data_IF_544732052832
#
_entry.id   IF_544732052832
#
_cell.length_a   1.000
_cell.length_b   1.000
_cell.length_c   1.000
_cell.angle_alpha   90.00
_cell.angle_beta   90.00
_cell.angle_gamma   90.00
#
_symmetry.space_group_name_H-M   'P 1'
#
loop_
_entity.id
_entity.type
_entity.pdbx_description
1 polymer ?
#
# COMPACT_ATOMS: atom_id res chain seq x y z
N UNK A 1 16.94 3.38 -18.13
CA UNK A 1 16.76 2.29 -17.37
C UNK A 1 17.33 1.22 -17.38
N UNK A 2 17.98 0.90 -16.62
CA UNK A 2 18.85 -0.72 -16.17
C UNK A 2 17.64 -1.70 -16.45
N UNK A 3 17.86 -2.62 -17.20
CA UNK A 3 17.18 -3.50 -17.46
C UNK A 3 17.17 -4.42 -15.90
N UNK A 4 15.86 -4.83 -15.65
CA UNK A 4 15.59 -6.24 -14.56
C UNK A 4 16.59 -7.76 -15.10
N UNK A 5 17.51 -7.74 -13.73
CA UNK A 5 17.95 -9.18 -14.09
C UNK A 5 17.56 -10.06 -12.87
N UNK A 6 16.70 -9.69 -12.01
CA UNK A 6 16.18 -10.41 -10.91
C UNK A 6 15.54 -11.76 -11.72
N UNK A 7 15.55 -12.79 -10.81
CA UNK A 7 14.78 -14.15 -10.88
C UNK A 7 13.78 -14.28 -9.94
N UNK A 8 13.65 -13.20 -9.08
CA UNK A 8 12.96 -13.20 -7.67
C UNK A 8 12.09 -11.58 -7.72
N UNK A 9 10.97 -11.70 -7.71
CA UNK A 9 10.46 -10.84 -6.80
C UNK A 9 10.22 -10.91 -5.50
N UNK A 10 10.07 -9.78 -4.96
CA UNK A 10 9.40 -9.43 -3.52
C UNK A 10 8.40 -8.62 -4.03
N UNK A 11 7.63 -8.58 -3.05
CA UNK A 11 6.28 -7.57 -2.70
C UNK A 11 6.72 -7.04 -1.65
N UNK A 12 6.03 -5.88 -1.09
CA UNK A 12 6.28 -4.95 0.29
C UNK A 12 6.80 -5.52 0.99
N UNK A 13 5.73 -7.02 1.69
CA UNK A 13 5.83 -7.49 2.34
C UNK A 13 7.00 -8.74 2.46
N UNK A 14 7.34 -9.25 4.10
CA UNK A 14 8.19 -10.37 3.88
C UNK A 14 8.15 -10.91 5.26
N UNK A 15 7.39 -12.48 4.82
CA UNK A 15 7.64 -13.51 5.84
C UNK A 15 8.42 -13.16 6.74
N UNK A 16 7.74 -13.20 8.25
CA UNK A 16 9.09 -13.14 8.88
C UNK A 16 8.54 -14.46 10.10
N UNK A 17 9.80 -15.38 10.62
CA UNK A 17 9.51 -16.27 11.15
C UNK A 17 9.37 -16.18 12.45
N UNK A 18 9.94 -14.84 13.48
CA UNK A 18 9.62 -14.60 14.56
C UNK A 18 9.75 -13.21 14.76
N UNK A 19 8.84 -12.10 15.46
CA UNK A 19 8.71 -10.85 15.55
C UNK A 19 9.47 -10.29 16.04
N UNK A 20 10.10 -8.95 16.11
CA UNK A 20 10.92 -8.00 16.17
C UNK A 20 11.94 -7.98 15.09
N UNK A 21 11.67 -8.09 13.74
CA UNK A 21 12.95 -8.16 12.93
C UNK A 21 13.10 -6.75 12.57
N UNK A 22 13.80 -5.67 12.42
CA UNK A 22 14.11 -4.80 11.89
C UNK A 22 13.91 -4.89 10.47
N UNK A 23 14.02 -3.19 9.74
CA UNK A 23 14.20 -2.80 8.69
C UNK A 23 15.52 -3.60 8.21
N UNK A 24 16.83 -3.05 9.06
CA UNK A 24 18.13 -3.78 8.71
C UNK A 24 17.85 -5.37 8.99
N UNK A 25 17.54 -6.33 9.46
CA UNK A 25 16.93 -7.72 9.58
C UNK A 25 16.85 -7.94 8.10
N UNK A 26 15.65 -7.80 7.96
CA UNK A 26 14.84 -7.43 6.35
C UNK A 26 16.03 -7.54 5.27
N UNK A 27 16.56 -6.26 5.22
CA UNK A 27 17.66 -6.21 4.21
C UNK A 27 18.80 -6.73 4.15
N UNK A 28 19.12 -7.22 5.34
CA UNK A 28 20.27 -7.85 5.74
C UNK A 28 20.02 -9.51 5.26
N UNK A 29 18.96 -9.98 5.36
CA UNK A 29 18.55 -11.65 5.48
C UNK A 29 17.98 -11.32 3.88
N UNK A 30 17.24 -10.66 2.79
CA UNK A 30 17.08 -11.33 1.65
C UNK A 30 18.03 -10.38 0.86
N UNK A 31 19.08 -10.13 0.92
CA UNK A 31 19.68 -9.63 0.29
C UNK A 31 21.05 -10.99 0.00
N UNK A 32 21.03 -11.57 1.74
CA UNK A 32 22.03 -12.16 1.85
C UNK A 32 21.27 -13.57 1.08
N UNK A 33 19.74 -14.08 1.25
CA UNK A 33 19.64 -15.40 0.87
C UNK A 33 19.26 -15.13 -0.72
N UNK A 34 18.99 -14.19 -1.16
CA UNK A 34 18.38 -14.06 -2.51
C UNK A 34 19.68 -13.19 -3.55
N UNK A 35 20.76 -13.24 -3.45
CA UNK A 35 22.16 -12.69 -3.87
C UNK A 35 21.95 -13.25 -5.07
N UNK A 36 22.25 -11.81 -5.64
CA UNK A 36 22.05 -12.11 -7.63
C UNK A 36 20.89 -13.13 -8.35
N UNK A 37 19.66 -12.73 -7.16
CA UNK A 37 18.21 -13.45 -8.20
C UNK A 37 17.58 -12.11 -8.00
N UNK A 38 17.80 -10.98 -6.91
CA UNK A 38 16.74 -9.95 -6.90
C UNK A 38 17.14 -8.42 -7.28
N UNK A 39 16.37 -7.86 -8.20
CA UNK A 39 17.20 -6.56 -8.50
C UNK A 39 16.62 -5.39 -7.97
N UNK A 40 15.64 -5.99 -6.82
CA UNK A 40 15.27 -4.81 -5.75
C UNK A 40 14.34 -5.23 -4.06
N UNK A 41 14.88 -4.66 -3.62
CA UNK A 41 14.31 -5.14 -1.80
C UNK A 41 13.04 -4.36 -1.00
N UNK A 42 12.39 -4.48 -0.94
CA UNK A 42 11.64 -4.34 0.21
C UNK A 42 12.02 -4.03 1.39
N UNK A 43 11.51 -3.13 1.65
CA UNK A 43 11.67 -2.90 4.04
C UNK A 43 11.29 -4.00 4.62
N UNK A 44 10.06 -4.39 4.26
CA UNK A 44 9.15 -5.58 4.79
C UNK A 44 7.96 -5.11 5.22
N UNK A 45 7.56 -3.46 5.45
CA UNK A 45 6.43 -3.27 5.16
C UNK A 45 6.11 -3.41 7.23
N UNK A 46 7.15 -3.03 8.43
CA UNK A 46 7.37 -3.76 9.50
C UNK A 46 6.52 -2.28 9.99
N UNK A 47 6.28 -2.98 11.38
CA UNK A 47 5.38 -1.84 12.78
C UNK A 47 3.79 -1.73 12.24
N UNK A 48 3.49 -0.42 12.10
CA UNK A 48 2.29 0.01 11.93
C UNK A 48 1.97 -0.41 10.33
N UNK A 49 2.60 -0.41 9.72
CA UNK A 49 2.38 -0.97 8.09
C UNK A 49 2.67 -2.21 8.07
N UNK A 50 2.76 -3.06 9.15
CA UNK A 50 2.51 -4.57 9.00
C UNK A 50 0.90 -5.02 9.28
N UNK A 51 0.23 -4.26 8.96
CA UNK A 51 -1.59 -4.40 8.99
C UNK A 51 -1.68 -3.36 7.31
N UNK A 52 -0.54 -3.56 7.33
CA UNK A 52 -0.78 -2.78 4.93
C UNK A 52 -2.14 -1.73 5.39
N UNK A 53 -3.23 -1.33 5.08
CA UNK A 53 -4.10 -0.40 4.76
C UNK A 53 -4.77 0.07 5.94
N UNK A 54 -4.88 -0.92 7.14
CA UNK A 54 -4.82 -0.35 8.40
C UNK A 54 -4.52 0.75 9.06
N UNK A 55 -3.18 1.33 8.79
CA UNK A 55 -2.63 2.26 8.91
C UNK A 55 -3.20 3.46 8.79
N UNK A 56 -4.15 3.07 7.73
CA UNK A 56 -3.97 4.75 7.09
C UNK A 56 -5.57 5.57 8.18
N UNK A 57 -6.37 4.80 8.23
CA UNK A 57 -7.65 5.54 9.04
C UNK A 57 -6.94 6.14 10.32
N UNK A 58 -6.00 5.38 10.78
CA UNK A 58 -4.92 5.93 12.33
C UNK A 58 -4.38 7.27 12.03
N UNK A 59 -3.57 7.06 10.68
CA UNK A 59 -2.56 8.59 10.13
C UNK A 59 -3.40 9.48 9.53
N UNK A 60 -4.14 9.04 8.71
CA UNK A 60 -4.38 9.85 7.78
C UNK A 60 -5.99 10.28 8.18
N UNK A 61 -6.70 9.61 8.69
CA UNK A 61 -8.52 10.33 8.45
C UNK A 61 -8.68 10.61 9.76
N UNK A 62 -8.25 10.12 11.23
CA UNK A 62 -8.99 10.30 12.20
C UNK A 62 -8.13 11.65 12.69
N UNK A 63 -9.38 12.51 13.23
CA UNK A 63 -8.57 13.48 13.71
C UNK A 63 -8.88 14.83 12.71
N UNK A 64 -8.72 14.72 10.97
CA UNK A 64 -9.21 15.31 10.48
C UNK A 64 -9.92 15.97 10.53
N UNK A 65 -9.90 17.52 10.10
CA UNK A 65 -11.28 18.72 10.12
C UNK A 65 -12.39 17.87 9.15
N UNK A 66 -12.35 17.75 8.61
CA UNK A 66 -13.78 17.40 7.45
C UNK A 66 -13.75 15.80 7.66
N UNK A 67 -13.45 15.30 8.52
CA UNK A 67 -13.64 13.43 8.81
C UNK A 67 -14.38 13.38 9.78
N UNK A 68 -15.15 12.68 10.26
CA UNK A 68 -15.80 12.21 11.73
C UNK A 68 -15.69 10.74 11.44
N UNK A 69 -14.50 10.10 12.49
CA UNK A 69 -14.32 8.59 13.04
C UNK A 69 -16.03 8.40 13.74
N UNK A 70 -15.92 7.49 13.09
CA UNK A 70 -17.96 6.44 13.25
C UNK A 70 -17.24 5.62 13.92
N UNK A 71 -16.89 4.64 13.88
CA UNK A 71 -15.75 3.69 14.72
C UNK A 71 -14.41 2.79 15.09
N UNK A 72 -13.99 2.92 15.61
CA UNK A 72 -12.69 2.40 15.46
C UNK A 72 -12.53 1.94 17.37
N UNK A 73 -11.35 1.24 17.05
CA UNK A 73 -10.43 0.86 18.09
C UNK A 73 -9.90 1.57 19.06
N UNK A 74 -9.04 1.12 20.01
CA UNK A 74 -8.21 2.24 21.12
C UNK A 74 -7.04 2.78 19.49
N UNK A 75 -6.80 3.99 20.45
CA UNK A 75 -5.39 4.96 19.76
C UNK A 75 -4.13 3.65 19.79
N UNK A 76 -4.21 2.88 20.70
CA UNK A 76 -3.32 2.39 21.11
C UNK A 76 -3.52 0.43 20.48
N UNK A 77 -4.74 0.06 20.48
CA UNK A 77 -5.39 -1.15 20.24
C UNK A 77 -5.81 -1.02 18.80
N UNK A 78 -4.92 -0.58 17.88
CA UNK A 78 -5.40 0.18 16.54
C UNK A 78 -5.93 -1.35 15.55
N UNK A 79 -5.58 -2.30 15.56
CA UNK A 79 -5.01 -3.25 14.32
C UNK A 79 -6.52 -3.48 14.00
N UNK A 80 -7.17 -3.80 13.18
CA UNK A 80 -7.86 -4.77 12.40
C UNK A 80 -7.99 -6.59 12.57
N UNK A 81 -8.73 -6.99 13.58
CA UNK A 81 -8.92 -8.43 13.31
C UNK A 81 -9.68 -9.00 12.59
N UNK A 82 -10.08 -8.56 11.12
CA UNK A 82 -11.12 -8.88 10.24
C UNK A 82 -11.68 -8.28 9.65
N UNK A 83 -12.14 -8.30 8.30
CA UNK A 83 -12.40 -7.34 7.32
C UNK A 83 -13.38 -6.38 7.72
N UNK A 84 -14.50 -7.17 8.73
CA UNK A 84 -15.57 -6.07 9.26
C UNK A 84 -14.98 -5.30 10.29
N UNK A 85 -14.02 -5.41 10.97
CA UNK A 85 -13.01 -4.91 12.15
C UNK A 85 -12.71 -3.83 11.73
N UNK A 86 -12.33 -3.40 10.68
CA UNK A 86 -11.88 -1.88 10.51
C UNK A 86 -12.41 -1.08 10.82
N UNK A 87 -11.25 0.50 10.75
CA UNK A 87 -12.00 1.70 11.42
C UNK A 87 -13.03 2.18 10.35
N UNK A 88 -13.99 2.77 11.06
CA UNK A 88 -15.12 3.47 10.07
C UNK A 88 -14.68 4.54 9.93
N UNK A 89 -14.82 5.70 9.02
CA UNK A 89 -14.87 6.93 8.61
C UNK A 89 -16.10 7.35 7.92
N UNK A 90 -16.50 8.71 7.83
CA UNK A 90 -17.11 9.63 7.35
C UNK A 90 -16.99 10.84 6.91
N UNK A 91 -17.14 11.63 5.61
CA UNK A 91 -17.03 12.58 5.27
C UNK A 91 -17.82 13.52 6.00
N UNK A 92 -17.80 14.54 6.54
CA UNK A 92 -18.51 15.63 7.40
C UNK A 92 -19.99 15.84 5.94
N UNK A 93 -20.90 16.80 6.79
CA UNK A 93 -22.06 17.13 5.86
C UNK A 93 -21.27 18.45 4.78
N UNK A 94 -21.78 18.36 3.64
CA UNK A 94 -21.01 19.93 3.05
C UNK A 94 -19.87 20.17 2.81
N UNK A 95 -19.21 19.19 3.12
CA UNK A 95 -17.67 18.87 2.44
C UNK A 95 -17.71 18.05 1.38
N UNK A 96 -17.21 18.62 0.23
CA UNK A 96 -17.08 17.95 -1.54
C UNK A 96 -15.59 17.72 -1.67
N UNK A 97 -14.75 17.87 -1.09
CA UNK A 97 -13.42 17.90 -1.05
C UNK A 97 -12.51 17.63 0.21
N UNK A 98 -12.06 16.26 0.51
CA UNK A 98 -10.61 16.72 1.89
C UNK A 98 -9.40 16.66 1.14
N UNK A 99 -8.42 17.23 1.66
CA UNK A 99 -6.94 17.68 1.68
C UNK A 99 -6.33 16.62 2.48
N UNK A 100 -5.90 15.99 2.33
CA UNK A 100 -5.39 15.17 3.17
C UNK A 100 -3.47 15.64 3.49
N UNK A 101 -3.00 15.95 4.08
CA UNK A 101 -1.66 16.74 4.33
C UNK A 101 -0.88 15.11 3.95
N UNK A 102 -1.07 13.97 4.10
CA UNK A 102 -0.07 12.40 3.86
C UNK A 102 -0.98 11.81 4.39
N UNK A 103 -0.74 10.49 3.63
CA UNK A 103 -1.01 9.21 4.09
C UNK A 103 -0.24 8.42 5.14
N UNK A 104 1.23 8.94 4.72
CA UNK A 104 1.89 7.95 5.60
C UNK A 104 3.09 7.04 4.98
N UNK A 105 3.40 6.38 3.97
CA UNK A 105 4.12 5.93 3.56
C UNK A 105 5.40 6.58 3.11
N UNK A 106 5.60 7.56 2.68
CA UNK A 106 6.87 8.48 2.09
C UNK A 106 7.88 8.67 3.59
N UNK A 107 7.23 8.98 4.83
CA UNK A 107 8.30 9.28 6.21
C UNK A 107 8.63 7.70 6.08
N UNK A 108 7.71 6.83 6.23
CA UNK A 108 8.36 5.06 7.03
C UNK A 108 9.65 4.37 5.41
N UNK A 109 9.27 4.97 4.57
CA UNK A 109 10.08 4.69 2.77
C UNK A 109 11.31 5.58 3.83
N UNK A 110 11.28 6.75 4.04
CA UNK A 110 12.14 8.09 4.27
C UNK A 110 13.02 6.97 5.25
N UNK A 111 12.69 6.51 6.51
CA UNK A 111 13.42 5.49 7.24
C UNK A 111 14.16 4.80 7.17
N UNK A 112 13.45 3.99 6.24
CA UNK A 112 13.83 2.83 5.17
C UNK A 112 15.18 2.96 4.79
N UNK A 113 14.81 3.94 4.12
CA UNK A 113 16.43 4.29 2.92
C UNK A 113 17.42 4.88 3.42
N UNK A 114 17.55 5.80 4.85
CA UNK A 114 18.69 5.55 5.36
C UNK A 114 19.40 4.26 5.79
N UNK A 115 18.62 3.49 5.98
CA UNK A 115 19.67 1.93 6.60
C UNK A 115 19.77 1.67 5.20
N UNK A 116 19.14 1.34 3.97
CA UNK A 116 19.14 0.68 2.74
C UNK A 116 20.27 1.16 2.22
N UNK A 117 20.82 2.92 2.17
CA UNK A 117 22.03 3.39 1.58
C UNK A 117 23.05 2.82 2.54
N UNK A 118 22.99 3.14 3.81
CA UNK A 118 24.22 2.61 4.57
C UNK A 118 24.41 1.18 4.39
N UNK A 119 23.74 0.23 4.19
CA UNK A 119 23.85 -1.35 4.45
C UNK A 119 24.68 -1.30 2.66
N UNK A 120 23.85 -0.72 1.95
CA UNK A 120 24.60 -0.63 0.69
C UNK A 120 26.22 -0.43 0.55
N UNK A 121 26.31 0.94 1.44
CA UNK A 121 27.81 1.44 1.34
C UNK A 121 28.88 0.21 2.36
N UNK A 122 28.18 -0.68 3.51
CA UNK A 122 28.61 -1.67 3.98
C UNK A 122 28.87 -2.53 2.59
N UNK A 123 28.47 -2.78 1.66
CA UNK A 123 28.29 -4.24 0.71
C UNK A 123 27.67 -5.28 0.96
N UNK A 124 26.92 -4.88 2.30
CA UNK A 124 25.56 -6.13 2.54
C UNK A 124 24.24 -6.19 1.66
N UNK A 125 24.40 -4.44 0.87
CA UNK A 125 22.96 -4.71 0.06
C UNK A 125 23.93 -4.90 -1.06
N UNK A 126 23.41 -5.45 -2.76
CA UNK A 126 24.44 -5.48 -3.61
C UNK A 126 24.04 -3.96 -4.03
N UNK A 127 25.16 -3.13 -5.14
CA UNK A 127 25.34 -1.95 -5.42
C UNK A 127 24.46 -1.50 -6.62
N UNK A 128 24.07 -2.51 -7.42
CA UNK A 128 23.14 -2.55 -8.31
C UNK A 128 21.38 -2.60 -7.50
N UNK A 129 21.08 -3.19 -6.97
CA UNK A 129 19.65 -3.61 -6.04
C UNK A 129 19.03 -2.06 -5.86
N UNK A 130 17.97 -2.12 -6.62
CA UNK A 130 17.00 -0.98 -5.93
C UNK A 130 16.07 -0.74 -4.82
N UNK A 131 15.82 -0.25 -4.10
CA UNK A 131 14.94 0.20 -3.08
C UNK A 131 13.25 0.47 -3.46
N UNK A 132 12.94 -0.89 -2.80
CA UNK A 132 11.45 -0.87 -3.60
C UNK A 132 10.14 -0.26 -2.20
N UNK A 133 9.50 0.35 -2.82
CA UNK A 133 8.12 1.23 -1.58
C UNK A 133 6.92 0.70 -2.15
N UNK A 134 6.21 -0.25 -1.77
CA UNK A 134 4.96 -0.81 -1.92
C UNK A 134 3.83 0.17 -1.34
N UNK A 135 2.93 0.54 -2.56
CA UNK A 135 1.59 1.13 -1.73
C UNK A 135 0.58 1.11 -2.08
N UNK A 136 -0.58 1.10 -1.19
CA UNK A 136 -2.08 0.74 -1.57
C UNK A 136 -2.32 1.29 -2.75
N UNK A 137 -3.14 1.14 -3.53
CA UNK A 137 -3.75 1.45 -4.47
C UNK A 137 -5.00 2.44 -4.06
N UNK A 138 -5.73 3.59 -5.05
CA UNK A 138 -6.61 4.06 -4.06
C UNK A 138 -7.80 3.28 -3.45
N UNK A 139 -8.47 2.57 -4.41
CA UNK A 139 -9.65 1.84 -3.62
C UNK A 139 -9.45 0.71 -2.47
N UNK A 140 -8.11 0.52 -2.33
CA UNK A 140 -7.67 -0.29 -1.07
C UNK A 140 -7.14 0.68 -0.19
N UNK A 141 -6.77 1.66 -0.13
CA UNK A 141 -6.37 3.31 0.50
C UNK A 141 -7.88 3.80 1.09
N UNK A 142 -9.16 3.37 0.65
CA UNK A 142 -10.10 4.56 0.80
C UNK A 142 -11.22 3.74 0.95
N UNK A 143 -12.09 2.78 0.00
CA UNK A 143 -12.93 2.16 0.21
C UNK A 143 -13.75 1.26 1.26
N UNK A 144 -12.57 0.09 2.03
CA UNK A 144 -12.88 -0.24 3.34
C UNK A 144 -13.02 0.66 4.76
N UNK A 145 -13.09 1.79 4.71
CA UNK A 145 -12.72 3.10 5.78
C UNK A 145 -14.27 3.88 5.66
N UNK A 146 -15.07 3.79 4.69
CA UNK A 146 -16.14 4.38 4.07
C UNK A 146 -17.45 3.09 3.60
N UNK A 147 -19.11 4.09 3.92
CA UNK A 147 -20.11 3.47 4.40
C UNK A 147 -20.85 3.72 2.78
N UNK A 148 -20.73 4.57 2.50
CA UNK A 148 -21.58 5.18 0.91
C UNK A 148 -20.35 5.37 0.12
N UNK A 149 -21.20 5.87 -1.31
CA UNK A 149 -19.94 5.84 -2.54
C UNK A 149 -19.87 7.87 -2.75
N UNK A 150 -19.88 8.33 -1.91
CA UNK A 150 -20.12 9.85 -1.62
C UNK A 150 -19.06 10.08 -0.99
N UNK A 151 -18.74 10.08 0.32
CA UNK A 151 -17.64 9.87 0.83
C UNK A 151 -16.20 9.16 0.38
N UNK A 152 -16.50 7.42 -0.34
CA UNK A 152 -15.47 6.78 -0.90
C UNK A 152 -14.72 7.79 -2.05
N UNK A 153 -15.90 8.65 -2.84
CA UNK A 153 -15.45 9.25 -4.29
C UNK A 153 -14.97 10.68 -3.95
N UNK A 154 -14.97 11.33 -2.24
CA UNK A 154 -14.39 12.28 -2.15
C UNK A 154 -13.04 11.80 -1.05
N UNK A 155 -13.03 10.78 -0.90
CA UNK A 155 -11.84 10.10 -0.31
C UNK A 155 -11.41 9.60 -1.36
N UNK A 156 -11.73 9.22 -2.73
CA UNK A 156 -10.75 9.17 -3.77
C UNK A 156 -9.52 9.91 -3.90
N UNK A 157 -10.64 11.05 -4.40
CA UNK A 157 -9.77 12.43 -4.89
C UNK A 157 -8.58 13.22 -3.49
N UNK A 158 -8.68 13.02 -2.89
CA UNK A 158 -7.99 13.49 -1.26
C UNK A 158 -7.09 12.35 -1.15
N UNK A 159 -6.93 11.04 -1.44
CA UNK A 159 -6.25 10.10 -1.50
C UNK A 159 -5.08 10.30 -2.35
N UNK A 160 -5.44 10.47 -3.31
CA UNK A 160 -4.66 10.37 -5.06
C UNK A 160 -3.83 11.55 -4.81
N UNK A 161 -4.50 12.92 -4.53
CA UNK A 161 -3.65 13.95 -4.35
C UNK A 161 -2.50 14.08 -3.44
N UNK A 162 -2.47 13.33 -2.09
CA UNK A 162 -1.83 13.21 -0.94
C UNK A 162 -0.72 11.94 -1.84
N UNK A 163 -1.14 10.99 -1.80
CA UNK A 163 -0.30 10.03 -2.45
C UNK A 163 0.73 10.24 -3.37
N UNK A 164 0.24 11.04 -4.77
CA UNK A 164 0.86 11.93 -5.91
C UNK A 164 2.15 12.90 -5.36
N UNK A 165 1.69 13.37 -4.01
CA UNK A 165 2.67 14.32 -2.91
C UNK A 165 4.28 13.37 -2.73
N UNK A 166 3.49 12.20 -1.97
CA UNK A 166 4.25 11.90 -1.67
C UNK A 166 5.27 10.83 -2.42
N UNK A 167 4.82 10.13 -3.48
CA UNK A 167 5.45 9.80 -4.74
C UNK A 167 6.48 10.63 -5.57
N UNK A 168 6.24 11.95 -5.03
CA UNK A 168 6.80 12.94 -5.72
C UNK A 168 7.86 13.03 -4.62
N UNK A 169 8.00 13.05 -3.43
CA UNK A 169 8.78 13.10 -2.06
C UNK A 169 9.69 12.25 -2.30
N UNK A 170 9.45 10.92 -2.68
CA UNK A 170 9.86 9.36 -2.52
C UNK A 170 10.99 9.58 -3.81
N UNK A 171 10.95 10.84 -5.46
CA UNK A 171 11.60 10.47 -6.38
C UNK A 171 12.69 11.50 -6.29
N UNK A 172 12.32 12.29 -5.06
CA UNK A 172 13.51 13.69 -4.68
C UNK A 172 14.38 12.91 -3.54
N UNK A 173 13.52 12.09 -2.96
CA UNK A 173 14.41 11.42 -1.48
C UNK A 173 15.45 10.29 -1.88
N UNK A 174 14.96 9.83 -3.04
CA UNK A 174 15.94 8.01 -4.04
C UNK A 174 16.21 8.72 -5.10
N UNK A 175 17.68 8.39 -5.48
CA UNK A 175 17.79 8.65 -7.06
C UNK A 175 16.68 7.56 -7.85
N UNK A 176 16.46 7.81 -8.76
CA UNK A 176 15.44 7.07 -9.73
C UNK A 176 16.00 5.84 -10.22
N UNK A 177 16.97 5.38 -10.59
CA UNK A 177 17.80 4.27 -10.79
C UNK A 177 18.34 3.79 -9.79
N UNK A 178 18.02 3.95 -8.29
CA UNK A 178 17.84 3.18 -6.84
C UNK A 178 16.45 3.13 -6.66
N UNK A 179 15.36 3.23 -7.57
CA UNK A 179 14.12 3.50 -6.91
C UNK A 179 12.73 2.78 -7.37
N UNK A 180 12.39 1.92 -6.62
CA UNK A 180 11.37 1.20 -7.58
C UNK A 180 10.10 1.17 -6.51
N UNK A 181 8.75 1.85 -7.55
CA UNK A 181 7.27 1.63 -6.52
C UNK A 181 6.46 0.69 -6.98
N UNK A 182 6.06 -0.38 -6.23
CA UNK A 182 4.78 -1.33 -6.47
C UNK A 182 3.62 -0.70 -5.94
N UNK A 183 2.66 -0.62 -7.12
CA UNK A 183 1.09 -0.44 -6.31
C UNK A 183 0.57 -1.89 -6.05
N UNK A 184 -0.36 -1.92 -4.72
CA UNK A 184 -0.15 -2.89 -4.13
C UNK A 184 -2.54 -3.29 -4.19
N UNK A 185 -2.59 -4.29 -4.60
CA UNK A 185 -3.89 -3.98 -5.35
C UNK A 185 -5.17 -5.05 -5.03
N UNK A 186 -4.61 -5.25 -4.03
CA UNK A 186 -6.11 -6.15 -3.06
C UNK A 186 -7.69 -5.99 -3.55
N UNK A 187 -8.38 -4.78 -3.43
CA UNK A 187 -9.61 -4.10 -3.46
C UNK A 187 -9.77 -4.07 -4.99
N UNK A 188 -8.65 -3.57 -5.43
CA UNK A 188 -9.02 -3.27 -6.61
C UNK A 188 -9.02 -4.49 -7.76
N UNK A 189 -8.26 -5.55 -7.47
CA UNK A 189 -8.51 -6.75 -7.83
C UNK A 189 -9.90 -7.55 -7.66
N UNK A 190 -10.21 -7.60 -6.96
CA UNK A 190 -11.75 -8.11 -6.58
C UNK A 190 -12.50 -7.04 -6.71
N UNK A 191 -12.55 -5.75 -7.14
CA UNK A 191 -13.15 -4.67 -7.91
C UNK A 191 -13.72 -5.48 -9.07
N UNK A 192 -12.65 -5.52 -9.67
CA UNK A 192 -12.51 -5.99 -10.93
C UNK A 192 -12.94 -7.63 -11.37
N UNK A 193 -13.23 -8.39 -10.55
CA UNK A 193 -14.10 -9.72 -9.95
C UNK A 193 -15.30 -9.25 -10.09
N UNK A 194 -15.58 -8.14 -10.11
CA UNK A 194 -17.14 -8.28 -9.43
C UNK A 194 -17.78 -7.81 -8.15
N UNK A 195 -16.70 -8.44 -7.11
CA UNK A 195 -17.21 -8.27 -5.73
C UNK A 195 -17.27 -6.65 -5.55
N UNK A 196 -18.44 -6.47 -4.46
CA UNK A 196 -18.43 -5.25 -4.14
C UNK A 196 -18.42 -5.08 -2.72
N UNK A 197 -17.94 -3.93 -2.42
CA UNK A 197 -17.30 -3.23 -0.81
C UNK A 197 -17.79 -2.90 -0.36
N UNK A 198 -18.65 -2.82 1.26
CA UNK A 198 -19.67 -1.64 2.01
C UNK A 198 -20.96 -1.29 1.39
N UNK A 199 -20.66 -0.57 -0.28
CA UNK A 199 -21.98 -0.08 -0.93
C UNK A 199 -22.07 -0.73 -2.74
N UNK A 200 -22.93 -0.08 -2.92
CA UNK A 200 -23.16 -0.87 -4.11
C UNK A 200 -22.09 -0.08 -5.76
N UNK A 201 -21.11 -0.58 -6.11
CA UNK A 201 -21.08 0.22 -7.54
C UNK A 201 -21.93 1.20 -8.24
N UNK A 202 -23.58 0.62 -8.45
CA UNK A 202 -24.18 1.48 -9.08
C UNK A 202 -24.40 2.95 -8.29
N UNK A 203 -24.03 3.03 -7.02
CA UNK A 203 -24.46 4.21 -6.20
C UNK A 203 -23.23 5.13 -6.15
N UNK A 204 -22.32 5.03 -7.17
CA UNK A 204 -21.13 5.65 -7.82
C UNK A 204 -21.83 6.90 -8.93
N UNK A 205 -21.34 7.67 -8.55
CA UNK A 205 -21.32 9.02 -9.13
C UNK A 205 -20.72 10.09 -10.43
N UNK A 206 -19.00 9.72 -9.78
CA UNK A 206 -18.47 10.49 -10.76
C UNK A 206 -17.19 9.26 -11.10
N UNK A 207 -17.58 7.89 -10.28
CA UNK A 207 -16.27 6.97 -10.82
C UNK A 207 -17.28 5.92 -11.62
N UNK A 208 -16.71 5.60 -12.38
CA UNK A 208 -16.55 4.27 -12.95
C UNK A 208 -17.57 2.99 -12.34
N UNK A 209 -18.46 2.12 -12.51
CA UNK A 209 -18.71 1.51 -11.68
C UNK A 209 -18.02 0.43 -11.84
N UNK A 210 -17.54 -0.05 -13.40
CA UNK A 210 -16.76 -0.66 -13.92
C UNK A 210 -15.50 -0.91 -12.89
N UNK A 211 -14.80 -2.08 -12.56
CA UNK A 211 -13.85 -2.47 -11.92
C UNK A 211 -12.89 -1.77 -12.38
N UNK A 212 -12.78 -2.46 -13.47
CA UNK A 212 -11.38 -2.09 -14.34
C UNK A 212 -11.42 -0.94 -15.12
N UNK A 213 -12.28 -0.27 -15.49
CA UNK A 213 -11.85 1.18 -16.08
C UNK A 213 -11.62 2.05 -14.73
N UNK A 214 -12.28 2.25 -13.48
CA UNK A 214 -12.08 2.67 -12.07
C UNK A 214 -10.39 2.28 -12.10
N UNK A 215 -9.83 0.81 -11.92
CA UNK A 215 -8.31 0.90 -11.77
C UNK A 215 -7.71 1.31 -12.61
N UNK A 216 -7.72 1.42 -13.75
CA UNK A 216 -7.42 2.08 -15.24
C UNK A 216 -7.21 3.92 -14.54
N UNK A 217 -8.32 4.13 -14.35
CA UNK A 217 -8.72 5.73 -14.15
C UNK A 217 -7.42 6.11 -12.55
N UNK A 218 -6.96 5.02 -11.82
CA UNK A 218 -6.29 5.41 -10.44
C UNK A 218 -5.06 5.52 -10.70
N UNK A 219 -4.61 4.21 -11.72
CA UNK A 219 -3.44 4.45 -12.49
C UNK A 219 -3.21 5.43 -13.39
N UNK A 220 -3.72 6.06 -14.25
CA UNK A 220 -3.54 7.27 -14.88
C UNK A 220 -3.68 8.87 -14.19
N UNK A 221 -4.01 8.64 -12.82
CA UNK A 221 -4.13 9.69 -12.02
C UNK A 221 -2.85 9.87 -11.22
N UNK A 222 -2.26 8.27 -11.09
CA UNK A 222 -0.95 8.42 -10.68
C UNK A 222 0.75 8.02 -10.80
N UNK A 223 0.45 7.23 -11.63
CA UNK A 223 1.42 6.98 -13.02
C UNK A 223 2.34 8.31 -13.12
N UNK A 224 1.29 9.57 -14.03
CA UNK A 224 2.53 10.18 -13.99
C UNK A 224 3.40 10.85 -13.17
N UNK A 225 2.75 10.88 -12.18
CA UNK A 225 3.81 11.49 -10.99
C UNK A 225 5.64 10.70 -10.62
N UNK A 226 5.67 9.82 -11.38
CA UNK A 226 6.46 8.46 -11.42
C UNK A 226 7.05 8.89 -12.77
N UNK A 227 8.96 9.25 -12.17
CA UNK A 227 9.73 9.59 -13.33
C UNK A 227 10.08 8.14 -14.24
N UNK A 228 10.77 8.38 -15.81
CA UNK A 228 10.35 7.35 -16.23
C UNK A 228 11.77 6.22 -15.61
N UNK A 229 12.19 7.00 -15.16
CA UNK A 229 13.49 5.80 -14.19
C UNK A 229 13.57 5.32 -13.40
N UNK A 230 12.22 5.46 -12.49
CA UNK A 230 11.83 4.98 -11.82
C UNK A 230 11.02 3.47 -12.20
N UNK A 231 11.47 2.19 -11.48
CA UNK A 231 10.77 1.30 -11.98
C UNK A 231 9.15 1.22 -11.23
N UNK A 232 8.19 0.74 -11.97
CA UNK A 232 6.87 0.61 -11.54
C UNK A 232 6.17 -0.61 -11.86
N UNK A 233 5.78 -1.41 -10.72
CA UNK A 233 5.69 -2.78 -10.70
C UNK A 233 3.71 -2.57 -10.08
N UNK A 234 3.19 -3.67 -10.40
CA UNK A 234 1.78 -4.18 -9.75
C UNK A 234 1.75 -4.69 -9.44
N UNK A 235 1.22 -5.25 -8.06
CA UNK A 235 1.11 -6.53 -7.10
C UNK A 235 -0.28 -6.59 -7.08
N UNK A 236 -1.21 -7.62 -8.00
CA UNK A 236 -2.52 -7.84 -8.27
C UNK A 236 -2.27 -9.43 -7.35
N UNK A 237 -3.10 -8.70 -6.02
CA UNK A 237 -3.46 -10.17 -5.29
C UNK A 237 -4.64 -9.97 -4.81
N UNK A 238 -4.99 -11.05 -3.95
CA UNK A 238 -6.41 -10.47 -2.99
C UNK A 238 -6.60 -10.47 -1.36
N UNK A 239 -5.15 -9.72 -0.86
CA UNK A 239 -5.17 -9.86 0.35
C UNK A 239 -4.95 -11.00 1.46
N UNK A 240 -4.42 -10.60 2.50
CA UNK A 240 -4.58 -11.74 3.63
C UNK A 240 -4.83 -11.17 5.17
N UNK A 241 -5.75 -10.49 4.96
CA UNK A 241 -6.06 -9.98 6.34
C UNK A 241 -7.00 -11.26 7.08
N UNK A 242 -6.04 -11.46 8.90
CA UNK A 242 -6.84 -12.16 9.42
C UNK A 242 -5.97 -13.71 9.17
N UNK A 243 -4.70 -13.98 8.46
CA UNK A 243 -3.92 -14.97 8.14
C UNK A 243 -3.17 -15.09 9.32
N UNK A 244 -3.10 -16.25 9.77
CA UNK A 244 -2.46 -16.79 11.41
C UNK A 244 -1.12 -16.95 10.88
N UNK A 245 0.07 -16.29 11.59
CA UNK A 245 1.13 -15.97 12.20
C UNK A 245 1.79 -17.93 11.58
N UNK A 246 2.88 -17.40 10.58
CA UNK A 246 3.27 -19.00 9.66
C UNK A 246 1.93 -19.61 8.98
N UNK A 247 0.66 -19.42 8.93
CA UNK A 247 -0.14 -19.65 7.63
C UNK A 247 0.26 -19.11 6.35
N UNK A 248 0.84 -20.39 5.35
CA UNK A 248 0.81 -19.88 4.02
C UNK A 248 -0.22 -18.50 3.35
N UNK A 249 0.41 -17.49 2.67
CA UNK A 249 -0.54 -16.64 2.40
C UNK A 249 -1.78 -16.83 1.21
N UNK A 250 -1.23 -18.02 0.37
CA UNK A 250 -1.65 -18.64 -0.54
C UNK A 250 -0.85 -19.85 -0.97
N UNK A 251 -0.37 -20.89 -0.30
CA UNK A 251 -0.30 -22.04 -1.21
C UNK A 251 -1.74 -22.81 -2.14
N UNK A 252 -1.47 -22.24 -2.95
CA UNK A 252 -2.45 -23.11 -4.12
C UNK A 252 -3.43 -24.20 -3.83
N UNK A 253 -3.94 -23.61 -3.37
CA UNK A 253 -5.43 -24.27 -3.06
C UNK A 253 -6.48 -23.32 -3.20
N UNK A 254 -7.40 -23.68 -4.34
CA UNK A 254 -8.34 -23.15 -4.63
C UNK A 254 -9.80 -23.01 -3.85
N UNK A 255 -9.54 -22.10 -2.65
CA UNK A 255 -10.29 -21.90 -2.16
C UNK A 255 -11.15 -21.21 -2.50
N UNK A 256 -12.71 -21.15 -2.40
CA UNK A 256 -13.55 -20.23 -3.28
C UNK A 256 -13.27 -18.98 -2.27
N UNK A 257 -12.80 -17.66 -3.00
CA UNK A 257 -13.47 -16.25 -2.14
C UNK A 257 -14.68 -16.54 -1.56
N UNK A 258 -15.14 -16.70 0.03
CA UNK A 258 -16.47 -16.70 0.60
C UNK A 258 -16.71 -14.95 1.00
N UNK A 259 -15.80 -14.73 1.77
CA UNK A 259 -15.58 -13.52 2.49
C UNK A 259 -14.36 -12.36 1.67
N UNK A 260 -14.61 -11.58 1.48
CA UNK A 260 -13.67 -10.27 1.61
C UNK A 260 -14.17 -8.87 1.58
#
# INVERSE_FOLDING_TARGET
MSRDKGRILLVGSVARPEDGWTVEDVFRRCAAALDGHVSMLPDGELDARSQWIAFIPRHAYHGHPDITTLSRHTYDDWQATGYNDQWRVTVREGVDRVDLARVGYADEARRSWDVFERLRSEGAIPAGARFMVALPLTESGTRPFVGNARDFEILWQGYNEALAREIAELCELVPHEDLAIQFDMARETAAVEGFEFNFPNADLRRLPADGLERYAQALAELAPAIPEDVWLGLHVCYGSLGHKHGESPDSAHYTPIRDL
#
